data_IF_602647266448
#
_entry.id   IF_602647266448
#
_cell.length_a   1.000
_cell.length_b   1.000
_cell.length_c   1.000
_cell.angle_alpha   90.00
_cell.angle_beta   90.00
_cell.angle_gamma   90.00
#
_symmetry.space_group_name_H-M   'P 1'
#
loop_
_entity.id
_entity.type
_entity.pdbx_description
1 polymer ?
#
# COMPACT_ATOMS: atom_id res chain seq x y z
N UNK A 1 3.93 31.11 10.31
CA UNK A 1 4.68 30.55 9.30
C UNK A 1 5.50 29.03 9.87
N UNK A 2 6.74 29.94 10.83
CA UNK A 2 7.61 29.24 11.60
C UNK A 2 7.34 27.64 12.13
N UNK A 3 5.86 27.49 12.60
CA UNK A 3 5.55 26.58 13.25
C UNK A 3 5.22 25.40 12.18
N UNK A 4 4.73 26.05 11.12
CA UNK A 4 4.12 25.15 10.09
C UNK A 4 5.36 24.75 9.51
N UNK A 5 6.42 25.06 8.90
CA UNK A 5 7.20 24.52 8.33
C UNK A 5 8.13 23.90 9.19
N UNK A 6 8.27 23.57 10.84
CA UNK A 6 8.42 22.34 11.49
C UNK A 6 7.38 21.72 11.74
N UNK A 7 6.22 21.67 11.71
CA UNK A 7 5.34 20.71 11.66
C UNK A 7 5.71 19.75 10.20
N UNK A 8 5.84 20.72 8.99
CA UNK A 8 5.86 19.96 7.25
C UNK A 8 7.05 18.86 7.75
N UNK A 9 8.29 19.68 7.55
CA UNK A 9 9.50 19.23 8.13
C UNK A 9 10.04 17.68 8.94
N UNK A 10 9.30 17.96 9.82
CA UNK A 10 9.22 16.82 11.48
C UNK A 10 8.22 15.57 10.44
N UNK A 11 7.16 16.07 10.19
CA UNK A 11 6.20 14.93 9.46
C UNK A 11 6.78 14.08 8.86
N UNK A 12 7.08 14.69 7.96
CA UNK A 12 7.98 14.25 6.55
C UNK A 12 9.02 13.15 6.45
N UNK A 13 10.07 13.72 7.70
CA UNK A 13 10.90 12.82 8.33
C UNK A 13 10.56 11.76 9.02
N UNK A 14 9.42 11.78 10.04
CA UNK A 14 9.09 11.13 10.71
C UNK A 14 8.14 10.08 10.37
N UNK A 15 7.22 10.33 8.87
CA UNK A 15 6.83 9.62 8.04
C UNK A 15 7.71 8.60 7.70
N UNK A 16 8.70 9.23 7.20
CA UNK A 16 10.15 8.18 6.24
C UNK A 16 10.64 7.66 6.63
N UNK A 17 11.05 7.69 8.20
CA UNK A 17 10.83 6.78 9.33
C UNK A 17 10.08 5.58 9.89
N UNK A 18 8.95 5.78 9.63
CA UNK A 18 8.14 5.45 9.79
C UNK A 18 7.62 4.15 8.73
N UNK A 19 7.58 4.75 7.69
CA UNK A 19 7.62 4.11 6.27
C UNK A 19 8.81 3.05 6.65
N UNK A 20 9.86 3.10 5.93
CA UNK A 20 11.69 2.36 6.33
C UNK A 20 10.86 1.28 7.25
N UNK A 21 10.91 1.72 8.51
CA UNK A 21 10.45 0.43 9.31
C UNK A 21 9.55 -0.52 8.84
N UNK A 22 8.04 -0.10 8.58
CA UNK A 22 6.78 -0.69 8.43
C UNK A 22 7.39 -1.46 7.06
N UNK A 23 8.20 -0.98 5.81
CA UNK A 23 8.55 -1.57 4.89
C UNK A 23 9.67 -2.80 5.37
N UNK A 24 10.73 -1.97 6.25
CA UNK A 24 11.55 -3.72 6.78
C UNK A 24 10.76 -4.82 7.49
N UNK A 25 9.86 -4.26 7.91
CA UNK A 25 9.04 -5.05 9.05
C UNK A 25 8.29 -6.11 8.22
N UNK A 26 7.40 -5.75 7.22
CA UNK A 26 6.47 -6.38 6.44
C UNK A 26 6.83 -6.79 5.51
N UNK A 27 7.14 -8.27 4.99
CA UNK A 27 7.84 -8.38 3.59
C UNK A 27 6.34 -8.54 2.58
N UNK A 28 6.04 -7.38 2.28
CA UNK A 28 5.15 -7.30 1.64
C UNK A 28 5.73 -6.39 0.26
N UNK A 29 5.07 -7.37 -0.94
CA UNK A 29 5.35 -7.47 -2.13
C UNK A 29 7.48 -7.57 -2.42
N UNK A 30 7.51 -8.87 -3.31
CA UNK A 30 8.62 -9.01 -3.70
C UNK A 30 9.04 -7.90 -4.90
N UNK A 31 8.17 -7.64 -5.56
CA UNK A 31 8.65 -6.00 -6.41
C UNK A 31 7.92 -4.97 -6.21
N UNK A 32 8.15 -3.65 -6.39
CA UNK A 32 7.93 -2.73 -6.33
C UNK A 32 7.72 -1.81 -5.48
N UNK A 33 9.09 -2.35 -4.29
CA UNK A 33 9.33 -2.02 -2.76
C UNK A 33 9.46 -0.12 -2.67
N UNK A 34 9.68 0.02 -3.47
CA UNK A 34 9.69 1.93 -3.83
C UNK A 34 8.81 2.56 -3.79
N UNK A 35 7.58 1.76 -4.57
CA UNK A 35 6.17 1.95 -4.70
C UNK A 35 5.32 1.91 -3.47
N UNK A 36 5.59 1.22 -2.43
CA UNK A 36 4.97 0.12 -1.51
C UNK A 36 5.82 1.34 0.24
N UNK A 37 7.56 1.35 -0.62
CA UNK A 37 7.68 2.57 0.87
C UNK A 37 6.88 4.15 0.77
N UNK A 38 7.05 4.17 -0.79
CA UNK A 38 6.23 5.61 -0.92
C UNK A 38 4.74 5.82 -0.09
N UNK A 39 3.95 4.60 -0.34
CA UNK A 39 2.41 4.36 -0.10
C UNK A 39 2.62 4.62 1.69
N UNK A 40 3.49 3.68 2.32
CA UNK A 40 3.49 4.14 4.00
C UNK A 40 3.71 5.25 4.52
N UNK A 41 5.14 5.95 3.68
CA UNK A 41 5.55 7.41 4.48
C UNK A 41 4.10 8.23 3.76
N UNK A 42 3.49 8.02 3.32
CA UNK A 42 2.11 9.01 2.48
C UNK A 42 0.95 8.72 3.58
N UNK A 43 0.65 7.73 4.05
CA UNK A 43 -0.16 7.14 5.28
C UNK A 43 0.38 7.25 6.23
N UNK A 44 1.89 7.59 6.70
CA UNK A 44 1.93 7.73 7.80
C UNK A 44 1.87 9.58 8.10
N UNK A 45 2.60 10.28 6.85
CA UNK A 45 2.34 11.76 6.74
C UNK A 45 1.27 12.10 6.95
N UNK A 46 0.01 11.44 7.37
CA UNK A 46 -1.48 12.09 7.28
C UNK A 46 -1.60 12.07 8.79
N UNK A 47 -1.45 10.78 9.39
CA UNK A 47 -1.38 10.69 10.57
C UNK A 47 -0.89 11.42 12.08
N UNK A 48 0.74 11.29 11.41
CA UNK A 48 1.75 11.68 12.12
C UNK A 48 1.62 13.47 11.84
N UNK A 49 0.88 13.84 10.94
CA UNK A 49 1.01 15.21 10.50
C UNK A 49 -0.01 15.34 10.93
N UNK A 50 -1.61 15.13 11.48
CA UNK A 50 -2.58 15.63 11.91
C UNK A 50 -2.34 15.78 12.95
N UNK A 51 -1.17 14.41 14.02
CA UNK A 51 -1.05 14.87 15.46
C UNK A 51 -0.12 15.96 15.43
N UNK A 52 0.99 16.26 14.84
CA UNK A 52 1.96 17.37 15.05
C UNK A 52 1.11 18.43 15.09
N UNK A 53 0.41 18.93 13.56
CA UNK A 53 -0.22 19.94 13.30
C UNK A 53 -0.87 20.31 14.23
N UNK A 54 -1.85 19.58 15.29
CA UNK A 54 -2.83 20.01 16.06
C UNK A 54 -2.38 19.95 17.47
N UNK A 55 -1.62 18.56 17.75
CA UNK A 55 -1.43 18.60 19.64
C UNK A 55 -0.25 19.12 19.43
N UNK A 56 1.18 19.25 18.53
CA UNK A 56 1.94 19.63 18.52
C UNK A 56 2.00 21.01 18.81
N UNK A 57 1.56 21.67 17.70
CA UNK A 57 1.19 23.31 18.18
C UNK A 57 0.73 23.58 18.98
N UNK A 58 -0.55 23.19 19.81
CA UNK A 58 -1.17 23.50 20.80
C UNK A 58 -0.29 23.59 22.10
N UNK A 59 0.75 22.20 22.09
CA UNK A 59 1.83 22.44 23.25
C UNK A 59 2.54 23.47 23.15
N UNK A 60 2.99 23.79 22.03
CA UNK A 60 4.00 24.76 21.33
C UNK A 60 3.56 25.95 21.95
N UNK A 61 2.91 26.63 21.33
CA UNK A 61 2.00 27.59 21.55
C UNK A 61 1.26 27.74 23.27
N UNK A 62 1.06 27.07 23.71
CA UNK A 62 1.05 26.93 25.10
C UNK A 62 2.25 27.34 25.86
N UNK A 63 2.99 26.62 25.74
CA UNK A 63 4.29 26.66 26.46
C UNK A 63 5.01 28.10 26.26
N UNK A 64 5.06 28.67 24.87
CA UNK A 64 4.86 30.31 24.36
C UNK A 64 4.19 31.04 25.33
N UNK A 65 3.36 30.69 25.40
CA UNK A 65 2.73 31.46 25.79
C UNK A 65 2.91 31.91 27.73
N UNK A 66 3.02 30.78 28.23
CA UNK A 66 4.04 30.34 29.85
C UNK A 66 5.22 31.69 29.39
N UNK A 67 5.85 31.18 28.58
CA UNK A 67 7.43 31.88 28.46
C UNK A 67 7.26 33.60 28.76
N UNK A 68 6.05 33.96 27.80
CA UNK A 68 5.55 35.05 27.53
C UNK A 68 4.77 36.38 29.07
N UNK A 69 4.70 35.12 29.74
CA UNK A 69 3.53 35.05 30.79
C UNK A 69 4.18 35.34 31.98
N UNK A 70 5.35 34.74 32.14
CA UNK A 70 5.85 34.26 33.52
C UNK A 70 7.51 35.19 33.28
N UNK A 71 8.69 33.83 32.69
CA UNK A 71 9.96 34.18 32.39
C UNK A 71 10.01 33.24 30.93
N UNK A 72 11.13 33.65 30.23
CA UNK A 72 11.34 33.36 29.09
C UNK A 72 12.61 31.93 29.85
N UNK A 73 12.01 30.57 29.21
CA UNK A 73 12.80 29.65 28.99
C UNK A 73 13.66 29.39 28.95
N UNK A 74 14.98 28.68 29.01
CA UNK A 74 16.34 28.55 28.15
C UNK A 74 15.68 27.29 27.37
N UNK A 75 16.95 27.49 25.82
CA UNK A 75 16.34 26.66 25.06
C UNK A 75 16.39 24.86 25.83
N UNK A 76 16.89 24.44 26.43
CA UNK A 76 17.07 23.26 26.50
C UNK A 76 15.93 22.64 27.45
N UNK A 77 15.11 23.86 28.43
CA UNK A 77 14.17 23.33 29.10
C UNK A 77 12.67 23.65 28.19
N UNK A 78 12.99 24.68 27.07
CA UNK A 78 11.79 24.55 25.82
C UNK A 78 11.68 23.20 25.34
N UNK A 79 13.29 22.18 25.19
CA UNK A 79 13.07 20.88 24.03
C UNK A 79 12.39 19.81 25.20
N UNK A 80 13.15 19.89 26.31
CA UNK A 80 12.37 19.08 27.46
C UNK A 80 11.31 18.40 27.43
N UNK A 81 10.60 20.59 27.93
CA UNK A 81 9.25 19.57 27.90
C UNK A 81 8.41 19.33 26.77
N UNK A 82 8.76 20.14 25.39
CA UNK A 82 8.30 19.08 24.06
C UNK A 82 8.53 17.56 24.69
N UNK A 83 9.47 17.37 24.55
CA UNK A 83 9.76 15.67 24.89
C UNK A 83 8.66 15.38 25.79
N UNK A 84 8.72 15.29 26.37
CA UNK A 84 7.87 15.10 28.24
C UNK A 84 5.79 15.35 27.39
N UNK A 85 5.84 16.43 26.84
CA UNK A 85 4.51 15.88 25.82
C UNK A 85 4.53 15.21 24.97
N UNK A 86 5.28 14.83 24.75
CA UNK A 86 5.74 14.33 23.24
C UNK A 86 5.58 12.46 23.85
N UNK A 87 5.61 12.18 25.24
CA UNK A 87 5.90 10.91 25.86
C UNK A 87 3.91 10.60 25.84
N UNK A 88 3.24 11.79 26.04
CA UNK A 88 2.22 11.69 26.48
C UNK A 88 1.24 10.69 25.40
N UNK A 89 1.82 10.63 23.77
CA UNK A 89 1.13 10.13 22.92
C UNK A 89 1.74 7.96 23.60
N UNK A 90 2.59 7.82 23.97
CA UNK A 90 2.13 6.50 24.60
C UNK A 90 0.92 6.12 26.13
N UNK A 91 0.48 6.84 26.58
CA UNK A 91 -0.91 7.25 26.58
C UNK A 91 -1.94 6.74 25.99
N UNK A 92 -2.19 7.00 24.66
CA UNK A 92 -2.95 6.55 23.54
C UNK A 92 -2.85 5.62 22.92
N UNK A 93 -1.75 5.17 22.53
CA UNK A 93 -0.78 4.41 22.24
C UNK A 93 0.03 2.93 22.99
N UNK A 94 -0.63 2.42 23.74
CA UNK A 94 0.20 1.34 24.98
C UNK A 94 1.11 0.89 24.40
N UNK A 95 2.08 1.53 23.88
CA UNK A 95 3.26 0.77 23.38
C UNK A 95 4.28 1.63 23.69
N UNK A 96 5.72 0.98 24.04
CA UNK A 96 6.65 2.23 24.83
C UNK A 96 7.22 2.47 23.18
N UNK A 97 7.17 1.75 22.04
CA UNK A 97 7.93 2.57 20.94
C UNK A 97 7.04 4.06 20.43
N UNK A 98 5.86 4.02 20.38
CA UNK A 98 4.93 4.92 20.06
C UNK A 98 5.30 6.28 21.40
N UNK A 99 5.48 6.23 22.18
CA UNK A 99 5.74 7.29 23.69
C UNK A 99 7.34 7.93 23.20
N UNK A 100 8.24 6.72 22.91
CA UNK A 100 9.97 7.38 22.61
C UNK A 100 9.50 7.78 20.95
N UNK A 101 8.51 7.37 19.94
CA UNK A 101 8.77 7.90 18.68
C UNK A 101 8.42 9.28 18.76
N UNK A 102 7.00 9.48 19.62
CA UNK A 102 6.39 10.92 20.32
C UNK A 102 7.00 11.55 21.09
N UNK A 103 8.15 11.26 21.65
CA UNK A 103 8.80 11.89 22.41
C UNK A 103 10.01 12.48 21.01
N UNK A 104 10.53 12.22 20.25
CA UNK A 104 11.64 12.00 19.41
C UNK A 104 10.94 13.12 18.49
N UNK A 105 10.12 12.73 18.02
CA UNK A 105 9.14 13.97 17.09
C UNK A 105 8.95 15.04 17.44
N UNK A 106 9.12 15.38 19.28
CA UNK A 106 8.44 16.34 19.65
C UNK A 106 9.80 17.42 19.87
N UNK A 107 10.43 16.58 20.60
CA UNK A 107 11.96 17.04 20.06
C UNK A 107 12.67 17.82 18.72
N UNK A 108 12.59 16.88 17.79
CA UNK A 108 13.11 17.03 17.03
C UNK A 108 11.83 18.41 16.47
N UNK A 109 10.48 18.61 16.33
CA UNK A 109 9.89 19.84 16.06
C UNK A 109 10.42 20.85 17.35
N UNK A 110 10.80 20.74 18.30
CA UNK A 110 10.84 21.59 19.24
C UNK A 110 12.63 22.65 18.24
N UNK A 111 13.57 21.39 18.18
CA UNK A 111 14.36 22.00 17.62
C UNK A 111 14.02 22.82 16.18
N UNK A 112 13.33 22.28 15.22
CA UNK A 112 13.73 23.29 14.14
C UNK A 112 12.45 24.35 14.04
N UNK A 113 11.68 24.15 14.94
CA UNK A 113 11.05 25.68 15.29
C UNK A 113 12.17 26.53 16.34
N UNK A 114 12.54 25.97 16.84
CA UNK A 114 13.75 27.26 17.53
C UNK A 114 15.01 27.80 16.55
N UNK A 115 15.54 26.63 15.67
CA UNK A 115 16.11 26.34 14.76
C UNK A 115 16.04 27.57 13.91
N UNK A 116 14.50 27.97 13.38
CA UNK A 116 14.18 28.95 12.74
C UNK A 116 13.97 30.43 13.25
N UNK A 117 13.65 30.08 14.99
CA UNK A 117 13.66 31.70 16.10
C UNK A 117 14.79 31.95 15.27
N UNK A 118 16.10 30.93 15.86
CA UNK A 118 17.07 31.78 16.20
C UNK A 118 17.67 32.49 15.05
N UNK A 119 17.58 31.86 13.80
CA UNK A 119 17.90 32.36 12.46
C UNK A 119 16.78 32.83 11.87
N UNK A 120 16.03 33.66 12.44
CA UNK A 120 15.10 34.54 12.08
C UNK A 120 13.79 34.70 10.43
N UNK A 121 14.05 33.08 10.54
CA UNK A 121 12.90 32.93 9.63
C UNK A 121 13.68 32.94 8.59
N UNK A 122 15.27 32.78 7.87
CA UNK A 122 16.00 32.91 7.11
C UNK A 122 15.15 31.85 6.04
N UNK A 123 15.51 32.45 4.84
CA UNK A 123 15.16 31.98 3.12
C UNK A 123 16.29 30.24 3.16
N UNK A 124 17.29 30.37 3.42
CA UNK A 124 18.22 29.29 3.21
C UNK A 124 17.30 28.00 4.09
N UNK A 125 17.58 28.40 5.59
CA UNK A 125 17.08 27.55 6.61
C UNK A 125 15.39 27.21 5.98
N UNK A 126 14.65 28.08 6.05
CA UNK A 126 13.43 27.19 5.88
C UNK A 126 13.11 26.56 4.43
N UNK A 127 14.09 27.01 3.19
CA UNK A 127 14.38 25.83 2.15
C UNK A 127 15.00 24.89 2.68
N UNK A 128 15.99 24.70 3.39
CA UNK A 128 16.54 23.39 3.71
C UNK A 128 15.46 22.50 4.80
N UNK A 129 14.90 23.00 5.27
CA UNK A 129 13.73 22.28 6.19
C UNK A 129 12.71 21.92 5.57
N UNK A 130 12.30 22.24 3.93
CA UNK A 130 11.22 22.26 3.26
C UNK A 130 11.67 21.08 1.83
N UNK A 131 13.16 21.23 1.71
CA UNK A 131 13.31 20.61 0.58
C UNK A 131 14.63 19.53 0.88
N UNK A 132 14.81 19.38 2.25
CA UNK A 132 16.04 18.08 2.62
C UNK A 132 14.59 17.04 3.12
N UNK A 133 13.94 17.01 3.57
CA UNK A 133 12.89 15.91 4.00
C UNK A 133 12.41 15.46 2.66
N UNK A 134 12.05 16.75 1.45
CA UNK A 134 11.29 16.26 0.17
C UNK A 134 12.37 14.85 -0.64
N UNK A 135 13.82 15.40 -0.61
CA UNK A 135 14.87 14.99 -1.50
C UNK A 135 15.18 14.13 -0.35
N UNK A 136 15.18 13.51 0.53
CA UNK A 136 15.46 12.13 1.32
C UNK A 136 13.86 11.16 1.14
N UNK A 137 12.98 11.77 0.90
CA UNK A 137 11.85 10.69 0.54
C UNK A 137 11.54 10.40 -0.71
N UNK A 138 12.56 11.20 -2.02
CA UNK A 138 12.38 10.78 -2.96
C UNK A 138 13.42 10.08 -3.51
N UNK A 139 14.58 10.34 -2.66
CA UNK A 139 15.88 9.97 -3.22
C UNK A 139 15.67 8.15 -2.26
N UNK A 140 14.73 7.72 -0.93
CA UNK A 140 14.91 6.48 -0.97
C UNK A 140 14.01 6.09 -1.22
N UNK A 141 12.88 6.23 -2.03
CA UNK A 141 12.00 5.10 -2.60
C UNK A 141 12.40 5.33 -3.99
N UNK A 142 13.33 6.05 -4.31
CA UNK A 142 13.84 5.69 -5.80
C UNK A 142 15.26 4.37 -5.73
N UNK A 143 15.87 4.48 -4.37
CA UNK A 143 16.91 3.56 -4.26
C UNK A 143 16.30 1.98 -3.89
N UNK A 144 15.36 2.26 -2.63
CA UNK A 144 14.66 0.97 -3.10
C UNK A 144 13.84 0.58 -4.30
N UNK A 145 12.89 1.19 -5.04
CA UNK A 145 12.89 0.62 -7.00
C UNK A 145 13.96 -0.21 -7.49
N UNK A 146 14.89 0.90 -7.21
CA UNK A 146 16.34 0.41 -8.08
C UNK A 146 16.80 -1.07 -7.74
N UNK A 147 16.81 -1.39 -6.15
CA UNK A 147 17.00 -2.78 -5.28
C UNK A 147 15.93 -3.54 -5.75
N UNK A 148 14.65 -3.22 -5.80
CA UNK A 148 13.31 -4.22 -5.99
C UNK A 148 13.98 -5.44 -6.63
N UNK A 149 13.31 -6.52 -6.67
CA UNK A 149 13.16 -7.89 -7.53
C UNK A 149 12.66 -6.77 -9.40
N UNK A 150 12.49 -7.52 -10.56
CA UNK A 150 11.73 -7.34 -11.14
C UNK A 150 10.40 -7.72 -10.65
N UNK A 151 9.14 -7.26 -12.05
CA UNK A 151 7.98 -7.70 -11.52
C UNK A 151 8.17 -9.30 -12.41
N UNK A 152 7.16 -10.34 -11.50
CA UNK A 152 7.42 -11.45 -12.03
C UNK A 152 6.55 -11.41 -13.38
N UNK A 153 7.00 -12.31 -14.17
CA UNK A 153 6.55 -12.57 -15.31
C UNK A 153 5.30 -13.35 -14.86
N UNK A 154 4.20 -12.74 -15.49
CA UNK A 154 2.37 -13.29 -15.86
C UNK A 154 2.62 -14.23 -16.88
N UNK A 155 2.62 -15.30 -16.21
CA UNK A 155 2.09 -16.91 -16.89
C UNK A 155 0.76 -17.52 -17.44
N UNK A 156 1.05 -18.29 -18.19
CA UNK A 156 -0.34 -19.28 -18.35
C UNK A 156 -0.89 -19.58 -17.23
N UNK A 157 -0.34 -20.10 -16.29
CA UNK A 157 -1.18 -20.62 -14.92
C UNK A 157 -1.87 -19.45 -14.28
N UNK A 158 -0.90 -18.48 -13.80
CA UNK A 158 -1.88 -17.42 -13.61
C UNK A 158 -2.60 -16.79 -14.43
N UNK A 159 -2.95 -17.14 -15.37
CA UNK A 159 -3.82 -16.05 -16.58
C UNK A 159 -5.43 -17.15 -16.50
N UNK A 160 -4.75 -18.83 -16.02
CA UNK A 160 -5.79 -19.60 -16.08
C UNK A 160 -6.57 -19.55 -14.60
N UNK A 161 -5.98 -19.26 -13.60
CA UNK A 161 -5.98 -19.31 -12.20
C UNK A 161 -7.09 -18.00 -11.92
N UNK A 162 -6.57 -16.81 -13.12
CA UNK A 162 -7.68 -15.63 -12.99
C UNK A 162 -8.75 -15.68 -13.68
N UNK A 163 -8.94 -16.48 -14.72
CA UNK A 163 -10.30 -16.60 -15.46
C UNK A 163 -11.52 -18.12 -14.56
N UNK A 164 -10.70 -18.50 -13.79
CA UNK A 164 -11.36 -19.46 -12.93
C UNK A 164 -11.52 -18.77 -11.48
N UNK A 165 -10.90 -18.40 -11.08
CA UNK A 165 -10.81 -18.04 -9.66
C UNK A 165 -11.62 -17.34 -8.92
N UNK A 166 -13.08 -17.23 -9.35
CA UNK A 166 -14.50 -16.42 -9.55
C UNK A 166 -14.92 -16.78 -8.17
N UNK A 167 -14.87 -16.89 -6.85
CA UNK A 167 -16.06 -17.44 -6.25
C UNK A 167 -17.41 -17.39 -6.41
N UNK A 168 -18.51 -18.50 -7.01
CA UNK A 168 -19.65 -18.33 -7.03
C UNK A 168 -19.98 -18.07 -9.21
N UNK A 169 -18.91 -18.11 -9.83
CA UNK A 169 -18.60 -18.03 -11.31
C UNK A 169 -18.75 -19.05 -11.26
N UNK A 170 -19.68 -19.68 -12.47
CA UNK A 170 -19.70 -20.39 -13.84
C UNK A 170 -18.20 -21.22 -14.35
N UNK A 171 -17.31 -19.88 -14.14
CA UNK A 171 -15.97 -20.36 -14.59
C UNK A 171 -15.10 -21.12 -13.35
N UNK A 172 -16.08 -21.25 -12.14
CA UNK A 172 -15.17 -21.68 -11.09
C UNK A 172 -15.39 -23.63 -10.87
N UNK A 173 -16.29 -23.99 -11.95
CA UNK A 173 -16.14 -25.29 -11.86
C UNK A 173 -15.14 -26.12 -13.06
N UNK A 174 -14.26 -25.28 -13.69
CA UNK A 174 -13.59 -25.47 -14.40
C UNK A 174 -12.39 -25.91 -14.31
N UNK A 175 -11.16 -26.48 -14.53
CA UNK A 175 -10.12 -26.81 -13.62
C UNK A 175 -8.93 -25.78 -13.55
N UNK A 176 -8.48 -26.03 -12.38
CA UNK A 176 -7.43 -24.90 -12.67
C UNK A 176 -5.84 -24.73 -12.94
N UNK A 177 -5.82 -25.83 -13.78
CA UNK A 177 -4.79 -26.21 -14.67
C UNK A 177 -5.37 -26.69 -16.06
N UNK A 178 -4.29 -26.30 -16.96
CA UNK A 178 -4.85 -26.67 -18.05
C UNK A 178 -4.94 -28.17 -18.37
N UNK A 179 -5.92 -28.32 -19.10
CA UNK A 179 -6.57 -30.16 -18.60
C UNK A 179 -8.00 -30.47 -19.21
N UNK A 180 -8.86 -31.51 -18.48
CA UNK A 180 -9.78 -31.56 -19.15
C UNK A 180 -10.01 -32.37 -17.70
N UNK A 181 -11.29 -31.92 -17.14
CA UNK A 181 -12.10 -33.28 -16.10
C UNK A 181 -13.55 -33.72 -16.28
N UNK A 182 -13.95 -34.60 -16.09
CA UNK A 182 -14.74 -35.10 -16.31
C UNK A 182 -15.82 -35.79 -14.90
N UNK A 183 -17.00 -35.07 -14.91
CA UNK A 183 -17.99 -34.98 -14.06
C UNK A 183 -18.63 -35.66 -14.27
N UNK A 184 -19.62 -36.90 -13.57
CA UNK A 184 -21.08 -37.21 -13.33
C UNK A 184 -21.66 -36.52 -12.67
N UNK A 185 -22.85 -35.55 -13.46
CA UNK A 185 -23.85 -34.47 -12.26
C UNK A 185 -25.22 -34.85 -13.17
N UNK A 186 -25.72 -35.53 -11.78
CA UNK A 186 -27.59 -35.28 -12.50
C UNK A 186 -27.58 -36.46 -13.36
N UNK A 187 -26.95 -37.80 -13.47
CA UNK A 187 -26.89 -38.58 -14.83
C UNK A 187 -26.60 -37.93 -16.26
N UNK A 188 -26.14 -37.08 -16.39
CA UNK A 188 -25.13 -36.42 -17.33
C UNK A 188 -23.65 -36.70 -17.63
N UNK A 189 -22.67 -37.00 -18.16
CA UNK A 189 -21.34 -36.99 -18.37
C UNK A 189 -20.59 -35.43 -18.57
N UNK A 190 -20.40 -34.83 -17.77
CA UNK A 190 -19.97 -33.08 -17.98
C UNK A 190 -18.47 -33.28 -18.08
N UNK A 191 -17.90 -32.87 -19.29
CA UNK A 191 -16.43 -32.36 -19.33
C UNK A 191 -16.17 -31.31 -19.65
N UNK A 192 -15.40 -30.97 -18.73
CA UNK A 192 -14.91 -29.62 -18.27
C UNK A 192 -13.05 -29.19 -18.78
N UNK A 193 -12.88 -28.36 -20.04
CA UNK A 193 -11.37 -28.56 -20.78
C UNK A 193 -11.16 -26.83 -20.50
N UNK A 194 -10.13 -26.67 -19.86
CA UNK A 194 -9.52 -25.66 -19.63
C UNK A 194 -7.86 -25.73 -20.47
N UNK A 195 -8.35 -24.65 -21.25
CA UNK A 195 -7.36 -24.57 -22.21
C UNK A 195 -6.16 -23.00 -22.64
N UNK A 196 -5.34 -23.02 -22.54
CA UNK A 196 -4.73 -21.37 -22.84
C UNK A 196 -3.98 -21.29 -23.77
N UNK A 197 -3.90 -20.46 -24.57
CA UNK A 197 -3.09 -20.28 -25.87
C UNK A 197 -2.16 -18.60 -25.28
N UNK A 198 -0.79 -18.67 -25.51
CA UNK A 198 0.20 -17.19 -25.94
C UNK A 198 -0.17 -16.74 -27.05
N UNK A 199 -1.19 -15.35 -26.76
CA UNK A 199 -1.39 -14.46 -28.12
C UNK A 199 -0.73 -13.25 -28.00
N UNK A 200 0.42 -13.07 -26.98
CA UNK A 200 1.19 -11.80 -26.93
C UNK A 200 2.24 -11.81 -25.63
N UNK A 201 2.77 -10.79 -25.63
CA UNK A 201 3.88 -10.23 -23.95
C UNK A 201 2.61 -10.60 -23.24
N UNK A 202 2.72 -11.53 -21.85
CA UNK A 202 1.79 -11.69 -20.79
C UNK A 202 0.00 -11.23 -21.17
N UNK A 203 0.14 -11.98 -22.25
CA UNK A 203 -1.27 -11.49 -22.68
C UNK A 203 -1.84 -13.19 -23.18
N UNK A 204 -2.66 -13.63 -22.71
CA UNK A 204 -3.16 -15.34 -23.11
C UNK A 204 -4.71 -15.39 -23.35
N UNK A 205 -4.99 -16.00 -24.03
CA UNK A 205 -6.50 -16.74 -24.54
C UNK A 205 -6.84 -17.81 -24.07
N UNK A 206 -7.72 -17.27 -22.78
CA UNK A 206 -8.06 -18.68 -21.85
C UNK A 206 -9.61 -19.21 -22.51
N UNK A 207 -9.70 -20.20 -23.09
CA UNK A 207 -10.72 -21.16 -23.60
C UNK A 207 -11.06 -22.01 -22.23
N UNK A 208 -12.28 -21.91 -22.16
CA UNK A 208 -13.52 -23.09 -21.08
C UNK A 208 -14.29 -23.37 -22.01
N UNK A 209 -14.38 -24.90 -22.15
CA UNK A 209 -15.37 -25.17 -22.85
C UNK A 209 -15.84 -26.67 -21.92
N UNK A 210 -17.00 -26.60 -22.38
CA UNK A 210 -18.11 -27.82 -21.11
C UNK A 210 -18.82 -28.30 -21.93
N UNK A 211 -18.51 -29.94 -22.06
CA UNK A 211 -19.59 -30.95 -22.85
C UNK A 211 -19.91 -31.56 -21.86
N UNK A 212 -21.33 -31.67 -22.38
CA UNK A 212 -22.63 -32.48 -21.78
C UNK A 212 -22.82 -33.79 -22.59
N UNK A 213 -22.82 -35.02 -22.30
CA UNK A 213 -23.51 -36.03 -22.69
C UNK A 213 -24.53 -36.74 -21.91
N UNK A 214 -25.56 -37.19 -21.96
CA UNK A 214 -26.70 -37.34 -21.58
C UNK A 214 -26.72 -38.98 -22.01
N UNK A 215 -26.56 -40.34 -20.92
CA UNK A 215 -26.29 -41.52 -20.69
C UNK A 215 -27.08 -42.42 -21.42
N UNK A 216 -28.77 -41.53 -21.13
CA UNK A 216 -30.03 -42.11 -21.73
C UNK A 216 -30.20 -42.28 -23.13
N UNK A 217 -29.93 -40.71 -23.75
CA UNK A 217 -30.28 -40.41 -24.93
C UNK A 217 -29.08 -40.01 -25.56
N UNK A 218 -27.56 -40.28 -25.68
CA UNK A 218 -26.43 -40.16 -26.23
C UNK A 218 -26.94 -38.66 -26.74
N UNK A 219 -27.58 -37.45 -26.45
CA UNK A 219 -27.36 -36.48 -27.16
C UNK A 219 -26.25 -35.49 -25.87
N UNK A 220 -25.41 -34.80 -27.02
CA UNK A 220 -24.15 -34.25 -26.38
C UNK A 220 -24.82 -32.45 -27.11
N UNK A 221 -24.22 -31.88 -26.18
CA UNK A 221 -24.16 -30.30 -25.95
C UNK A 221 -22.85 -29.94 -25.76
N UNK A 222 -22.08 -28.93 -26.26
CA UNK A 222 -21.07 -28.00 -26.01
C UNK A 222 -21.43 -26.50 -25.76
N UNK A 223 -20.93 -26.50 -24.47
CA UNK A 223 -20.72 -24.41 -24.50
C UNK A 223 -19.39 -24.14 -23.98
N UNK A 224 -18.97 -22.80 -24.95
CA UNK A 224 -17.45 -22.10 -24.34
C UNK A 224 -17.73 -20.99 -23.95
N UNK A 225 -16.73 -20.82 -23.37
CA UNK A 225 -16.28 -18.85 -22.88
C UNK A 225 -14.50 -18.50 -22.92
N UNK A 226 -14.42 -17.74 -24.03
CA UNK A 226 -13.28 -17.19 -24.24
C UNK A 226 -12.62 -16.00 -23.53
N UNK A 227 -11.80 -15.84 -22.74
CA UNK A 227 -11.29 -15.13 -21.92
C UNK A 227 -9.71 -14.19 -22.83
N UNK A 228 -9.67 -13.42 -22.79
CA UNK A 228 -8.92 -12.52 -23.26
C UNK A 228 -7.84 -11.71 -21.57
N UNK A 229 -6.95 -12.61 -21.21
CA UNK A 229 -6.83 -11.87 -19.97
C UNK A 229 -5.12 -11.66 -20.15
N UNK A 230 -5.08 -10.73 -18.99
CA UNK A 230 -3.77 -10.00 -18.79
C UNK A 230 -3.39 -9.57 -17.54
N UNK A 231 -2.21 -9.29 -17.19
CA UNK A 231 -2.02 -9.36 -15.32
C UNK A 231 -3.10 -8.63 -15.01
N UNK A 232 -3.60 -7.51 -15.65
CA UNK A 232 -4.42 -6.85 -14.59
C UNK A 232 -5.80 -6.30 -15.13
N UNK A 233 -5.85 -7.02 -16.50
CA UNK A 233 -7.43 -7.01 -17.27
C UNK A 233 -7.92 -8.32 -17.10
N UNK A 234 -9.22 -8.67 -17.37
CA UNK A 234 -9.75 -9.59 -18.14
C UNK A 234 -11.24 -9.17 -18.63
N UNK A 235 -11.22 -10.06 -19.73
CA UNK A 235 -12.30 -9.38 -20.72
C UNK A 235 -12.83 -10.93 -20.99
N UNK A 236 -14.03 -10.67 -21.50
CA UNK A 236 -14.87 -12.24 -22.43
C UNK A 236 -14.61 -11.28 -23.75
N UNK A 237 -13.79 -12.39 -24.45
CA UNK A 237 -14.09 -12.26 -25.95
C UNK A 237 -15.08 -12.79 -26.64
N UNK A 238 -15.27 -14.08 -26.40
CA UNK A 238 -16.50 -14.88 -26.99
C UNK A 238 -16.88 -15.99 -26.30
N UNK A 239 -18.21 -16.13 -26.19
CA UNK A 239 -18.89 -16.71 -25.70
C UNK A 239 -19.96 -17.50 -26.26
N UNK A 240 -20.22 -18.89 -26.82
CA UNK A 240 -21.49 -19.74 -27.41
C UNK A 240 -21.57 -21.09 -27.03
N UNK A 241 -22.68 -21.50 -28.04
CA UNK A 241 -23.24 -22.85 -27.50
C UNK A 241 -24.72 -23.47 -27.84
N UNK A 242 -24.79 -24.47 -27.20
CA UNK A 242 -26.21 -25.06 -27.19
C UNK A 242 -27.10 -24.89 -26.06
N UNK A 243 -26.33 -24.17 -24.53
CA UNK A 243 -26.89 -23.59 -23.68
C UNK A 243 -26.81 -25.14 -22.86
N UNK A 244 -26.91 -24.72 -21.40
CA UNK A 244 -26.63 -25.71 -20.25
C UNK A 244 -28.34 -26.55 -20.37
N UNK A 245 -28.09 -28.24 -20.62
CA UNK A 245 -29.51 -28.79 -20.28
C UNK A 245 -30.10 -28.17 -18.72
N UNK A 246 -31.47 -28.13 -18.85
CA UNK A 246 -32.25 -27.39 -17.59
C UNK A 246 -32.89 -28.67 -17.28
#
# INVERSE_FOLDING_TARGET
MRKLVATLSVTMLASLCFGLFTYGGFGVNEYNQGETLLSWTLIYFIYIGAIILVFGNFVSVTIEWFERRFKPLSWPVFVLLHGAFGLLNGLVFPAVEFALAGFLCAVFYALADRWLLWKKNSKAVVSALLIVPVVLVISSSAIVQWTSPPEPSFKAEDAIEKATGGEDTRAAAFPDVAGTETTTEEGLVVERTTSVENIGRETFLVMLTEKWRDEATGVERENFMTYKVKRNSMQLQDAGGEGTPR
#
